data_IF_623955495759
#
_entry.id   IF_623955495759
#
_cell.length_a   1.000
_cell.length_b   1.000
_cell.length_c   1.000
_cell.angle_alpha   90.00
_cell.angle_beta   90.00
_cell.angle_gamma   90.00
#
_symmetry.space_group_name_H-M   'P 1'
#
loop_
_entity.id
_entity.type
_entity.pdbx_description
1 polymer ?
#
# COMPACT_ATOMS: atom_id res chain seq x y z
N UNK A 1 -3.74 9.39 3.95
CA UNK A 1 -2.82 9.32 4.32
C UNK A 1 -1.89 9.55 3.45
N UNK A 2 -1.93 9.14 2.31
CA UNK A 2 -0.84 9.93 0.97
C UNK A 2 0.00 11.39 1.38
N UNK A 3 -1.42 12.20 1.44
CA UNK A 3 -1.16 13.38 1.56
C UNK A 3 -0.11 13.73 3.07
N UNK A 4 -0.14 12.67 4.08
CA UNK A 4 0.36 13.14 5.60
C UNK A 4 1.98 12.76 5.36
N UNK A 5 1.91 11.71 4.49
CA UNK A 5 3.66 11.06 4.23
C UNK A 5 4.39 12.40 3.58
N UNK A 6 3.47 13.18 2.53
CA UNK A 6 4.09 14.19 1.66
C UNK A 6 4.23 15.63 2.57
N UNK A 7 3.28 15.94 3.67
CA UNK A 7 3.40 16.71 4.83
C UNK A 7 4.89 16.41 5.74
N UNK A 8 4.92 15.16 5.54
CA UNK A 8 6.51 14.93 6.98
C UNK A 8 7.45 14.97 5.78
N UNK A 9 7.52 15.51 4.47
CA UNK A 9 8.89 15.51 3.92
C UNK A 9 9.32 14.18 3.02
N UNK A 10 8.31 12.95 2.89
CA UNK A 10 8.43 11.15 2.26
C UNK A 10 8.16 11.84 0.80
N UNK A 11 9.04 11.59 -0.29
CA UNK A 11 8.43 11.86 -1.96
C UNK A 11 7.42 10.70 -2.05
N UNK A 12 6.53 10.80 -2.67
CA UNK A 12 5.19 9.80 -3.08
C UNK A 12 5.11 9.31 -4.37
N UNK A 13 5.12 8.28 -4.74
CA UNK A 13 4.22 7.99 -5.91
C UNK A 13 2.88 7.02 -5.52
N UNK A 14 2.01 7.61 -6.59
CA UNK A 14 0.74 7.28 -5.97
C UNK A 14 0.17 7.00 -7.20
N UNK A 15 -1.15 5.89 -7.26
CA UNK A 15 -1.92 4.87 -8.13
C UNK A 15 -3.06 4.82 -7.44
N UNK A 16 -4.26 5.21 -8.49
CA UNK A 16 -5.37 4.28 -8.16
C UNK A 16 -6.31 4.53 -9.27
N UNK A 17 -6.70 3.32 -9.36
CA UNK A 17 -7.90 3.04 -10.73
C UNK A 17 -9.02 4.11 -11.12
N UNK A 18 -9.14 5.17 -9.58
CA UNK A 18 -10.15 6.12 -9.71
C UNK A 18 -9.29 7.73 -10.18
N UNK A 19 -9.39 8.19 -11.60
CA UNK A 19 -8.88 9.21 -11.44
C UNK A 19 -8.70 10.60 -10.99
N UNK A 20 -10.11 10.79 -10.28
CA UNK A 20 -10.28 11.87 -9.00
C UNK A 20 -9.80 11.29 -7.66
N UNK A 21 -9.54 10.20 -7.18
CA UNK A 21 -8.12 10.13 -6.01
C UNK A 21 -7.37 10.59 -6.26
N UNK A 22 -6.33 10.05 -7.59
CA UNK A 22 -5.36 10.34 -8.40
C UNK A 22 -4.73 11.57 -8.30
N UNK A 23 -5.54 12.54 -8.73
CA UNK A 23 -5.63 13.83 -9.31
C UNK A 23 -5.40 15.07 -7.54
N UNK A 24 -6.43 14.15 -7.18
CA UNK A 24 -6.49 15.01 -5.23
C UNK A 24 -5.20 14.74 -4.61
N UNK A 25 -4.23 13.40 -4.20
CA UNK A 25 -2.94 13.21 -4.06
C UNK A 25 -1.74 13.78 -5.16
N UNK A 26 -1.67 13.86 -6.25
CA UNK A 26 -0.83 14.56 -7.21
C UNK A 26 -0.75 15.96 -6.64
N UNK A 27 -2.49 16.80 -6.88
CA UNK A 27 -2.39 18.05 -6.62
C UNK A 27 -1.74 18.46 -4.85
N UNK A 28 -1.42 17.82 -4.31
CA UNK A 28 -1.44 17.28 -2.88
C UNK A 28 0.30 17.55 -2.94
N UNK A 29 0.77 17.31 -4.34
CA UNK A 29 2.48 17.09 -4.40
C UNK A 29 2.57 15.60 -4.43
N UNK A 30 1.87 14.73 -4.73
CA UNK A 30 2.77 13.14 -5.24
C UNK A 30 3.11 13.08 -6.82
N UNK A 31 3.90 12.30 -7.10
CA UNK A 31 3.92 12.36 -8.36
C UNK A 31 3.09 10.92 -8.85
N UNK A 32 2.81 11.02 -10.48
CA UNK A 32 1.71 9.82 -10.54
C UNK A 32 2.39 8.61 -10.86
N UNK A 33 1.82 7.70 -10.54
CA UNK A 33 2.42 6.29 -10.96
C UNK A 33 1.21 5.91 -12.11
N UNK A 34 1.94 5.20 -13.13
CA UNK A 34 1.09 4.70 -14.25
C UNK A 34 0.34 3.28 -13.87
N UNK A 35 1.05 2.11 -13.00
CA UNK A 35 0.29 0.95 -12.75
C UNK A 35 0.78 1.09 -11.12
N UNK A 36 0.01 -0.32 -11.04
CA UNK A 36 0.81 -0.79 -9.19
C UNK A 36 2.39 -0.98 -9.72
N UNK A 37 2.71 -2.12 -10.95
CA UNK A 37 3.88 -2.37 -11.40
C UNK A 37 4.56 -1.26 -11.44
N UNK A 38 4.46 -0.18 -11.99
CA UNK A 38 5.47 1.19 -12.22
C UNK A 38 5.60 1.75 -10.80
N UNK A 39 4.02 1.82 -10.16
CA UNK A 39 4.73 2.16 -8.49
C UNK A 39 5.99 1.20 -7.44
N UNK A 40 5.70 -0.08 -7.99
CA UNK A 40 6.62 -1.40 -7.25
C UNK A 40 8.11 -1.00 -8.18
N UNK A 41 8.09 -0.73 -9.22
CA UNK A 41 9.56 -0.66 -9.73
C UNK A 41 10.17 0.74 -9.05
N UNK A 42 9.19 1.56 -8.49
CA UNK A 42 10.17 3.18 -8.24
C UNK A 42 10.41 3.16 -6.53
N UNK A 43 9.32 2.48 -6.18
CA UNK A 43 9.63 2.24 -4.54
C UNK A 43 9.85 1.25 -3.77
N UNK A 44 10.63 1.48 -2.91
CA UNK A 44 11.29 0.14 -1.59
C UNK A 44 9.73 -0.52 -0.99
N UNK A 45 9.45 0.85 -0.66
CA UNK A 45 8.16 0.13 0.14
C UNK A 45 6.74 1.07 -0.77
N UNK A 46 5.78 0.01 -0.38
CA UNK A 46 4.78 0.34 -1.05
C UNK A 46 3.33 0.20 0.40
N UNK A 47 2.31 0.95 0.22
CA UNK A 47 1.62 1.46 1.05
C UNK A 47 0.25 0.98 0.34
N UNK A 48 -0.70 0.22 0.61
CA UNK A 48 -2.00 -0.44 0.22
C UNK A 48 -2.96 0.07 1.11
N UNK A 49 -4.28 0.42 0.43
CA UNK A 49 -5.44 0.85 0.96
C UNK A 49 -6.83 0.63 0.57
N UNK A 50 -7.11 -0.64 0.36
CA UNK A 50 -7.67 -0.90 -1.01
C UNK A 50 -9.55 -1.57 -0.15
N UNK A 51 -10.36 -1.70 -0.95
CA UNK A 51 -11.71 -1.82 -0.67
C UNK A 51 -12.53 -3.29 -0.35
N UNK A 52 -11.65 -3.83 -0.49
CA UNK A 52 -12.15 -5.29 -0.28
C UNK A 52 -10.91 -6.59 -0.49
N UNK A 53 -10.88 -7.52 0.39
CA UNK A 53 -10.06 -8.64 -0.11
C UNK A 53 -9.79 -9.39 -1.64
N UNK A 54 -10.72 -9.15 -2.16
CA UNK A 54 -10.88 -9.64 -3.64
C UNK A 54 -9.68 -8.47 -4.49
N UNK A 55 -9.94 -7.36 -4.14
CA UNK A 55 -9.18 -6.24 -4.83
C UNK A 55 -7.81 -6.30 -4.40
N UNK A 56 -7.40 -6.80 -2.74
CA UNK A 56 -6.50 -7.11 -2.17
C UNK A 56 -5.12 -7.85 -2.83
N UNK A 57 -6.19 -9.24 -3.13
CA UNK A 57 -5.19 -10.35 -3.57
C UNK A 57 -4.94 -10.23 -5.31
N UNK A 58 -5.94 -9.13 -6.23
CA UNK A 58 -5.84 -8.56 -7.08
C UNK A 58 -4.28 -7.83 -7.46
N UNK A 59 -4.61 -6.65 -6.73
CA UNK A 59 -3.22 -6.00 -6.82
C UNK A 59 -2.18 -6.50 -5.88
N UNK A 60 -2.07 -7.48 -5.27
CA UNK A 60 -0.88 -7.89 -4.63
C UNK A 60 -0.45 -8.99 -5.27
N UNK A 61 -1.35 -9.77 -5.99
CA UNK A 61 -0.65 -11.11 -6.68
C UNK A 61 -1.14 -11.43 -8.30
N UNK A 62 -2.21 -10.44 -8.38
CA UNK A 62 -2.71 -10.12 -9.63
C UNK A 62 -1.93 -9.68 -11.18
N UNK A 63 -2.35 -9.82 -11.98
CA UNK A 63 -1.15 -9.25 -13.32
C UNK A 63 -0.88 -7.86 -13.07
N UNK A 64 0.58 -7.61 -13.39
CA UNK A 64 0.75 -6.36 -12.96
C UNK A 64 0.90 -5.77 -11.42
N UNK A 65 0.98 -6.92 -10.67
CA UNK A 65 0.38 -6.86 -9.17
C UNK A 65 1.90 -6.37 -8.14
N UNK A 66 1.74 -5.78 -7.02
CA UNK A 66 3.05 -5.77 -6.23
C UNK A 66 4.32 -6.90 -6.31
N UNK A 67 3.64 -8.03 -7.00
CA UNK A 67 4.56 -9.04 -6.59
C UNK A 67 5.95 -8.85 -7.83
N UNK A 68 5.35 -8.18 -8.93
CA UNK A 68 5.76 -8.21 -10.38
C UNK A 68 7.02 -6.63 -10.21
N UNK A 69 6.92 -5.93 -9.32
CA UNK A 69 7.68 -4.99 -9.37
C UNK A 69 9.03 -5.46 -8.61
N UNK A 70 10.18 -4.48 -9.71
CA UNK A 70 11.50 -5.15 -9.79
C UNK A 70 12.56 -4.23 -8.17
N UNK A 71 11.77 -3.44 -7.67
CA UNK A 71 12.38 -2.52 -6.62
C UNK A 71 11.49 -2.68 -5.39
N UNK A 72 10.81 -2.83 -4.82
CA UNK A 72 9.68 -3.08 -4.06
C UNK A 72 10.54 -4.26 -3.23
N UNK A 73 10.30 -4.38 -1.74
CA UNK A 73 10.93 -5.20 -0.82
C UNK A 73 9.55 -5.32 0.20
N UNK A 74 9.18 -3.93 0.43
CA UNK A 74 8.04 -4.41 1.83
C UNK A 74 6.25 -3.63 1.18
N UNK A 75 5.57 -4.66 1.42
CA UNK A 75 4.43 -4.11 0.92
C UNK A 75 3.57 -3.69 2.55
N UNK A 76 3.17 -2.62 2.57
CA UNK A 76 2.41 -2.17 4.02
C UNK A 76 0.66 -2.30 3.36
N UNK A 77 0.29 -3.59 4.19
CA UNK A 77 -1.31 -3.52 3.36
C UNK A 77 -2.02 -2.42 4.82
N UNK A 78 -2.93 -1.20 4.30
CA UNK A 78 -3.79 -0.53 5.55
C UNK A 78 -5.16 -0.85 5.41
N UNK A 79 -5.14 -2.22 4.64
CA UNK A 79 -7.05 -2.32 4.33
C UNK A 79 -7.31 -2.86 5.73
N UNK A 80 -8.37 -3.54 5.53
CA UNK A 80 -9.24 -4.49 6.61
C UNK A 80 -9.76 -5.39 5.68
N UNK A 81 -8.87 -6.34 5.32
CA UNK A 81 -8.89 -7.99 4.64
C UNK A 81 -9.45 -8.97 5.29
N UNK A 82 -8.60 -9.07 6.67
CA UNK A 82 -9.21 -10.29 7.15
C UNK A 82 -7.90 -10.83 6.89
N UNK A 83 -7.52 -12.12 8.33
CA UNK A 83 -5.95 -12.66 8.14
C UNK A 83 -6.19 -13.68 7.42
N UNK A 84 -7.51 -14.46 6.81
CA UNK A 84 -7.36 -15.41 5.27
C UNK A 84 -6.54 -14.91 4.29
N UNK A 85 -6.98 -13.77 3.74
CA UNK A 85 -6.19 -12.99 2.36
C UNK A 85 -4.82 -12.67 2.84
N UNK A 86 -4.80 -11.69 4.26
CA UNK A 86 -3.33 -11.11 4.64
C UNK A 86 -2.50 -12.68 4.24
N UNK A 87 -2.74 -13.65 5.10
CA UNK A 87 -1.56 -15.19 5.41
C UNK A 87 -1.44 -15.51 3.88
N UNK A 88 -2.41 -15.87 2.75
CA UNK A 88 -2.60 -16.20 1.33
C UNK A 88 -1.42 -15.34 0.78
N UNK A 89 -2.00 -13.73 0.90
CA UNK A 89 -0.93 -12.68 0.30
C UNK A 89 0.32 -12.80 0.34
N UNK A 90 0.77 -12.54 1.80
CA UNK A 90 1.72 -13.23 2.11
C UNK A 90 2.53 -14.07 1.93
N UNK A 91 1.92 -15.20 1.52
CA UNK A 91 2.81 -16.54 0.95
C UNK A 91 3.12 -16.06 -0.37
N UNK A 92 2.12 -15.61 -0.89
CA UNK A 92 2.75 -15.55 -2.53
C UNK A 92 3.71 -14.10 -2.74
N UNK A 93 4.06 -13.18 -1.59
CA UNK A 93 4.86 -12.09 -2.20
C UNK A 93 6.49 -12.95 -1.37
N UNK A 94 6.07 -13.88 0.01
CA UNK A 94 7.39 -14.18 -0.05
C UNK A 94 8.18 -14.85 -1.00
N UNK A 95 7.52 -15.68 -2.24
CA UNK A 95 7.70 -16.45 -3.46
C UNK A 95 8.86 -15.20 -4.26
N UNK A 96 8.84 -13.72 -3.97
CA UNK A 96 8.86 -13.12 -5.17
C UNK A 96 9.99 -11.80 -3.99
N UNK A 97 10.69 -12.59 -2.73
CA UNK A 97 11.56 -11.59 -1.58
C UNK A 97 10.36 -10.63 -1.13
N UNK A 98 9.58 -10.45 -1.40
CA UNK A 98 8.65 -8.77 -0.98
C UNK A 98 8.09 -9.41 0.41
N UNK A 99 8.12 -9.06 1.90
CA UNK A 99 7.51 -9.07 2.94
C UNK A 99 6.28 -8.13 2.47
N UNK A 100 5.47 -8.58 3.77
CA UNK A 100 3.88 -7.68 3.97
C UNK A 100 3.80 -7.46 5.19
N UNK A 101 3.90 -5.91 5.28
CA UNK A 101 3.34 -5.78 7.16
C UNK A 101 1.50 -6.01 6.97
N UNK A 102 1.03 -6.40 7.71
CA UNK A 102 -0.15 -6.28 8.12
C UNK A 102 -0.41 -5.30 9.17
N UNK A 103 -1.30 -3.80 8.21
CA UNK A 103 -0.90 -3.03 9.34
C UNK A 103 -2.52 -1.98 9.37
N UNK A 104 -3.86 -2.75 9.53
CA UNK A 104 -4.92 -2.29 9.46
C UNK A 104 -5.37 -1.23 10.51
N UNK A 105 -5.46 0.07 9.93
CA UNK A 105 -6.07 1.54 10.55
C UNK A 105 -7.44 1.67 11.11
N UNK A 106 -7.69 1.94 12.38
CA UNK A 106 -8.68 2.54 13.29
C UNK A 106 -8.78 4.08 13.23
N UNK A 107 -9.85 4.49 13.10
CA UNK A 107 -10.09 6.25 13.82
C UNK A 107 -10.88 6.82 12.20
N UNK A 108 -11.10 6.21 10.89
CA UNK A 108 -12.14 6.59 9.98
C UNK A 108 -11.43 7.72 9.38
N UNK A 109 -11.76 8.27 8.00
CA UNK A 109 -11.51 9.30 7.32
C UNK A 109 -10.73 10.80 8.20
N UNK A 110 -11.64 10.77 9.20
CA UNK A 110 -11.60 12.05 10.00
C UNK A 110 -9.70 12.08 10.35
N UNK A 111 -9.51 10.71 11.40
CA UNK A 111 -8.45 10.42 11.69
C UNK A 111 -7.32 10.36 10.40
N UNK A 112 -7.79 9.67 9.58
CA UNK A 112 -6.91 9.91 8.41
C UNK A 112 -6.26 11.25 7.43
N UNK A 113 -6.97 12.18 7.94
CA UNK A 113 -6.69 13.66 7.40
C UNK A 113 -6.17 14.60 8.49
N UNK A 114 -6.11 14.05 9.89
CA UNK A 114 -5.36 14.49 11.21
C UNK A 114 -4.51 14.16 11.62
N UNK A 115 -3.90 12.61 11.03
CA UNK A 115 -3.00 11.81 11.08
C UNK A 115 -2.53 11.05 12.82
N UNK A 116 -3.88 10.93 13.01
CA UNK A 116 -4.05 10.56 14.21
C UNK A 116 -4.72 8.87 14.40
N UNK A 117 -4.24 7.72 13.25
CA UNK A 117 -4.87 6.76 12.87
C UNK A 117 -4.18 6.03 14.22
N UNK A 118 -4.85 5.16 14.56
CA UNK A 118 -4.00 3.64 15.33
C UNK A 118 -3.98 3.04 14.55
N UNK A 119 -2.48 2.51 13.93
CA UNK A 119 -1.59 1.56 13.19
C UNK A 119 -1.80 0.20 13.90
N UNK A 120 -1.95 -0.68 13.52
CA UNK A 120 -2.09 -2.24 14.33
C UNK A 120 -0.83 -3.06 13.17
N UNK A 121 0.47 -2.71 13.76
CA UNK A 121 1.58 -3.56 12.43
C UNK A 121 1.47 -5.03 13.26
N UNK A 122 1.53 -5.84 12.42
CA UNK A 122 2.25 -7.49 12.65
C UNK A 122 3.08 -7.73 10.95
N UNK A 123 4.15 -8.27 11.36
CA UNK A 123 4.78 -8.96 9.65
C UNK A 123 5.92 -9.67 10.51
N UNK A 124 6.91 -9.67 9.41
CA UNK A 124 8.18 -10.97 9.68
C UNK A 124 9.21 -9.99 10.83
N UNK A 125 9.51 -10.52 11.49
CA UNK A 125 10.92 -9.56 12.24
C UNK A 125 11.47 -8.71 11.83
N UNK A 126 12.04 -9.52 10.40
CA UNK A 126 13.17 -8.12 9.48
C UNK A 126 11.99 -6.84 8.86
N UNK A 127 10.57 -6.59 8.56
CA UNK A 127 9.61 -6.28 8.40
C UNK A 127 9.03 -5.08 9.43
N UNK A 128 9.31 -5.36 10.49
CA UNK A 128 8.74 -4.82 11.75
C UNK A 128 9.89 -3.72 12.28
#
# INVERSE_FOLDING_TARGET
MAINLMAKGYPVIAFDVNPTALDTVVNAGATAGRSVQDVCNQARVVFTSLPSPAVFTDVMLGEGGVHTGSLVKIAVDLSTVGPRSTKAVAQGLAATGIDLVDAPVSGGPSGAHKGTLTVMAAGAQAAQ
#
